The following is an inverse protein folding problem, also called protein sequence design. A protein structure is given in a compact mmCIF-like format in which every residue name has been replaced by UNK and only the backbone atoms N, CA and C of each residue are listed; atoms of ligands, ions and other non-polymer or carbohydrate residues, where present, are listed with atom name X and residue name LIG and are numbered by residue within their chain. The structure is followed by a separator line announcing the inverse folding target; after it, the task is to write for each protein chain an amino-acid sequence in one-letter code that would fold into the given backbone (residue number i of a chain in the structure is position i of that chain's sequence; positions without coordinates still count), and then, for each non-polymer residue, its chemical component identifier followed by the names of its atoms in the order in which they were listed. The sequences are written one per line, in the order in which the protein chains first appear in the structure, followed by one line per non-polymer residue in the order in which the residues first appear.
data_IF_180492285809
#
_entry.id   IF_180492285809
#
_cell.length_a   1.000
_cell.length_b   1.000
_cell.length_c   1.000
_cell.angle_alpha   90.00
_cell.angle_beta   90.00
_cell.angle_gamma   90.00
#
_symmetry.space_group_name_H-M   'P 1'
#
loop_
_entity.id
_entity.type
_entity.pdbx_description
1 polymer ?
#
# COMPACT_ATOMS: atom_id res chain seq x y z
N UNK A 1 -9.86 8.09 -0.84
CA UNK A 1 -9.36 6.85 -0.26
C UNK A 1 -10.99 6.38 -0.44
N UNK A 2 -11.81 6.44 -0.29
CA UNK A 2 -13.50 5.88 0.15
C UNK A 2 -13.92 4.53 -0.71
N UNK A 3 -13.01 4.84 -1.76
CA UNK A 3 -13.68 3.52 -3.12
C UNK A 3 -13.19 1.83 -2.28
N UNK A 4 -11.65 2.35 -1.80
CA UNK A 4 -11.43 0.98 -1.41
C UNK A 4 -11.63 0.49 -0.18
N UNK A 5 -12.77 1.26 0.40
CA UNK A 5 -12.92 0.65 2.10
C UNK A 5 -12.04 1.13 3.02
N UNK A 6 -11.04 2.05 2.60
CA UNK A 6 -10.01 2.83 3.82
C UNK A 6 -10.32 3.99 4.21
N UNK A 7 -10.52 4.35 5.48
CA UNK A 7 -10.12 5.84 6.15
C UNK A 7 -9.36 5.81 6.44
N UNK A 8 -9.20 7.34 6.46
CA UNK A 8 -8.08 7.99 6.92
C UNK A 8 -7.05 7.32 7.91
N UNK A 9 -8.19 7.62 9.43
CA UNK A 9 -7.31 6.50 10.21
C UNK A 9 -7.19 5.56 10.26
N UNK A 10 -7.55 4.68 9.32
CA UNK A 10 -7.09 3.01 9.24
C UNK A 10 -6.24 3.01 8.55
N UNK A 11 -5.66 4.21 7.55
CA UNK A 11 -4.20 4.12 7.11
C UNK A 11 -3.38 4.27 8.01
N UNK A 12 -3.68 5.77 8.83
CA UNK A 12 -2.41 6.22 9.18
C UNK A 12 -2.36 4.71 10.32
N UNK A 13 -2.95 4.16 11.03
CA UNK A 13 -2.68 3.46 11.92
C UNK A 13 -1.79 2.31 11.53
N UNK A 14 -2.50 1.50 10.11
CA UNK A 14 -1.61 0.87 9.30
C UNK A 14 -0.19 0.92 9.00
N UNK A 15 0.12 2.32 8.93
CA UNK A 15 1.37 2.45 9.11
C UNK A 15 2.25 2.79 10.27
N UNK A 16 1.21 3.51 11.46
CA UNK A 16 1.82 2.95 12.85
C UNK A 16 2.16 2.11 13.35
N UNK A 17 1.45 1.25 13.26
CA UNK A 17 1.38 -0.07 13.81
C UNK A 17 1.29 -1.39 12.73
N UNK A 18 2.10 -1.77 11.62
CA UNK A 18 2.04 -2.98 10.90
C UNK A 18 2.34 -3.87 11.48
N UNK A 19 1.29 -4.93 11.08
CA UNK A 19 1.37 -6.27 11.44
C UNK A 19 2.80 -7.29 10.78
N UNK A 20 3.48 -6.41 9.72
CA UNK A 20 4.43 -6.82 8.94
C UNK A 20 4.87 -5.51 7.99
N UNK A 21 6.06 -5.82 7.64
CA UNK A 21 6.87 -4.49 6.31
C UNK A 21 7.13 -5.45 5.03
N UNK A 22 7.28 -4.67 4.32
CA UNK A 22 8.17 -5.21 3.20
C UNK A 22 8.84 -3.91 2.18
N UNK A 23 10.03 -4.13 1.87
CA UNK A 23 10.95 -3.07 0.78
C UNK A 23 10.13 -3.10 -0.41
N UNK A 24 9.50 -1.95 -1.11
CA UNK A 24 9.76 -2.11 -2.37
C UNK A 24 9.90 -0.67 -3.17
N UNK A 25 9.33 -0.54 -4.15
CA UNK A 25 9.65 0.83 -5.03
C UNK A 25 8.45 1.85 -5.38
N UNK A 26 8.47 2.94 -5.36
CA UNK A 26 7.76 3.63 -5.79
C UNK A 26 7.82 4.06 -7.78
N UNK A 27 7.49 3.13 -8.64
CA UNK A 27 7.99 3.33 -9.47
C UNK A 27 6.90 4.15 -10.58
N UNK A 28 5.38 5.27 -9.85
CA UNK A 28 4.52 5.74 -10.50
C UNK A 28 5.81 6.69 -11.58
N UNK A 29 5.01 6.84 -12.96
CA UNK A 29 5.76 7.96 -13.77
C UNK A 29 5.16 9.18 -13.61
N UNK A 30 6.43 10.37 -13.73
CA UNK A 30 6.14 11.77 -13.68
C UNK A 30 5.92 11.97 -15.06
N UNK A 31 5.19 13.18 -14.64
CA UNK A 31 4.46 13.95 -15.94
C UNK A 31 5.22 14.34 -17.42
N UNK A 32 6.47 14.50 -17.03
CA UNK A 32 7.74 13.94 -17.95
C UNK A 32 7.64 12.93 -18.83
N UNK A 33 7.07 11.89 -18.48
CA UNK A 33 7.67 10.54 -18.52
C UNK A 33 8.59 9.91 -18.00
N UNK A 34 9.25 10.53 -16.70
CA UNK A 34 10.48 9.61 -16.29
C UNK A 34 9.95 9.07 -15.42
N UNK A 35 10.37 7.75 -15.05
CA UNK A 35 10.03 6.80 -13.95
C UNK A 35 10.39 7.13 -12.40
N UNK A 36 9.74 7.53 -11.26
CA UNK A 36 10.35 8.11 -10.14
C UNK A 36 11.35 6.58 -9.66
N UNK A 37 11.15 5.94 -9.40
CA UNK A 37 11.80 4.56 -9.35
C UNK A 37 12.53 4.71 -7.43
N UNK A 38 11.94 5.45 -7.06
CA UNK A 38 12.16 5.75 -5.36
C UNK A 38 11.86 4.90 -4.28
N UNK A 39 12.60 4.43 -3.16
CA UNK A 39 12.33 3.53 -2.26
C UNK A 39 11.39 3.61 -1.38
N UNK A 40 10.25 2.51 -1.30
CA UNK A 40 9.13 2.76 -1.08
C UNK A 40 8.85 1.14 -0.02
N UNK A 41 7.92 1.57 1.24
CA UNK A 41 7.70 0.49 2.24
C UNK A 41 5.88 0.47 2.16
N UNK A 42 5.85 -1.32 1.84
CA UNK A 42 4.55 -1.62 1.85
C UNK A 42 4.11 -2.44 4.23
N UNK A 43 3.42 -1.83 4.25
CA UNK A 43 2.67 -1.64 5.30
C UNK A 43 1.51 -2.63 5.79
N UNK A 44 1.61 -3.69 5.81
CA UNK A 44 0.78 -4.73 6.05
C UNK A 44 -0.15 -4.47 7.66
N UNK A 45 -1.47 -4.44 7.42
CA UNK A 45 -2.19 -4.69 8.57
C UNK A 45 -2.33 -6.35 8.92
N UNK A 46 -3.15 -6.58 10.31
CA UNK A 46 -2.75 -7.97 10.32
C UNK A 46 -4.29 -8.99 9.39
N UNK A 47 -5.05 -8.12 8.89
CA UNK A 47 -5.73 -9.41 8.27
C UNK A 47 -5.39 -9.34 6.57
N UNK A 48 -3.85 -8.69 6.73
CA UNK A 48 -3.60 -9.02 5.06
C UNK A 48 -3.59 -7.24 4.03
N UNK A 49 -4.24 -6.79 4.31
CA UNK A 49 -4.53 -5.72 3.29
C UNK A 49 -3.38 -4.74 4.01
N UNK A 50 -3.19 -3.90 2.51
CA UNK A 50 -1.88 -2.86 2.83
C UNK A 50 -1.80 -1.40 3.05
N UNK A 51 -1.10 -1.01 2.91
CA UNK A 51 -0.83 0.63 2.47
C UNK A 51 0.73 0.46 2.01
N UNK A 52 1.13 0.93 1.03
CA UNK A 52 2.73 1.19 0.27
C UNK A 52 2.84 3.02 0.36
N UNK A 53 3.65 3.30 0.95
CA UNK A 53 3.90 4.58 1.55
C UNK A 53 5.59 4.96 0.75
N UNK A 54 5.48 6.17 0.13
CA UNK A 54 7.22 6.53 -0.49
C UNK A 54 7.85 7.29 0.49
N UNK A 55 8.96 6.59 1.08
CA UNK A 55 9.75 6.74 1.89
C UNK A 55 10.80 8.35 1.87
N UNK A 56 11.04 8.37 0.50
CA UNK A 56 11.23 9.89 0.84
C UNK A 56 10.37 11.19 0.96
N UNK A 57 9.43 11.03 0.14
CA UNK A 57 8.08 12.03 0.40
C UNK A 57 6.87 11.68 1.42
N UNK A 58 6.68 10.42 1.67
CA UNK A 58 5.53 10.04 2.81
C UNK A 58 4.54 9.87 2.08
N UNK A 59 4.06 10.12 0.67
CA UNK A 59 3.01 9.50 -0.49
C UNK A 59 2.61 8.55 -0.16
N UNK A 60 1.16 8.23 0.00
CA UNK A 60 0.39 6.87 -0.23
C UNK A 60 0.61 6.51 -1.76
N UNK A 61 1.40 5.82 -2.05
CA UNK A 61 1.50 5.36 -3.51
C UNK A 61 0.50 4.60 -3.95
N UNK A 62 -0.22 3.32 -2.81
CA UNK A 62 -0.85 1.86 -2.94
C UNK A 62 -2.00 2.07 -1.88
N UNK A 63 -2.91 1.38 -1.82
CA UNK A 63 -3.24 0.90 -1.16
C UNK A 63 -4.09 -0.76 -1.31
N UNK A 64 -4.40 -1.54 -0.48
CA UNK A 64 -5.34 -2.64 -1.17
C UNK A 64 -6.61 -2.12 -0.92
N UNK A 65 -7.27 -3.08 -1.84
CA UNK A 65 -8.95 -2.77 -1.59
C UNK A 65 -9.42 -3.33 -0.57
N UNK A 66 -9.80 -3.01 0.31
CA UNK A 66 -10.76 -3.40 1.79
C UNK A 66 -12.11 -3.73 1.88
N UNK A 67 -12.91 -3.97 0.21
CA UNK A 67 -14.05 -4.39 0.01
C UNK A 67 -13.93 -5.47 -0.93
N UNK A 68 -13.12 -6.46 -1.31
CA UNK A 68 -12.25 -7.29 -2.34
C UNK A 68 -11.59 -8.11 -1.27
N UNK A 69 -12.34 -9.11 -0.99
CA UNK A 69 -11.13 -10.39 0.06
C UNK A 69 -10.79 -11.18 -0.93
N UNK A 70 -10.71 -10.75 -2.09
CA UNK A 70 -9.73 -11.79 -3.07
C UNK A 70 -8.85 -10.75 -3.90
N UNK A 71 -8.77 -10.06 -3.06
CA UNK A 71 -7.82 -8.69 -3.53
C UNK A 71 -6.23 -9.27 -3.87
N UNK A 72 -5.77 -9.13 -5.03
CA UNK A 72 -4.37 -9.76 -5.72
C UNK A 72 -3.82 -8.81 -5.41
N UNK A 73 -2.38 -8.97 -5.07
CA UNK A 73 -1.44 -7.60 -5.00
C UNK A 73 -0.36 -7.62 -5.80
N UNK A 74 -0.44 -6.59 -6.59
CA UNK A 74 0.56 -6.56 -8.06
C UNK A 74 2.14 -7.31 -7.98
N UNK A 75 2.40 -8.59 -6.52
CA UNK A 75 3.26 -9.42 -6.10
C UNK A 75 2.76 -10.95 -6.43
N UNK A 76 1.54 -11.08 -6.25
CA UNK A 76 0.98 -12.01 -6.77
C UNK A 76 0.45 -12.83 -5.39
N UNK A 77 0.59 -12.13 -4.35
CA UNK A 77 -0.49 -12.55 -3.11
C UNK A 77 -1.92 -12.70 -3.16
N UNK A 78 -2.35 -13.62 -2.78
CA UNK A 78 -3.88 -13.44 -2.49
C UNK A 78 -3.89 -12.34 -0.90
N UNK A 79 -4.37 -11.27 -0.96
CA UNK A 79 -4.65 -10.77 0.30
C UNK A 79 -6.14 -10.80 1.15
N UNK A 80 -6.21 -10.92 2.42
CA UNK A 80 -7.10 -11.46 3.08
C UNK A 80 -8.32 -12.48 2.89
N UNK A 81 -7.45 -13.60 3.08
CA UNK A 81 -7.77 -15.18 3.29
C UNK A 81 -7.25 -14.87 4.65
N UNK A 82 -8.24 -15.55 5.39
CA UNK A 82 -8.41 -16.11 6.60
C UNK A 82 -6.52 -16.80 7.42
#
# INVERSE_FOLDING_TARGET
MSKRGWKQQSVVATIQNPASTAATRDNRYNIDGTQKNEPATVYYRSDGHYVVCNDLTGDIVQVSDTNDPNWIDPFGNIIGSP
#
